data_IF_034522429080
#
_entry.id   IF_034522429080
#
_cell.length_a   1.000
_cell.length_b   1.000
_cell.length_c   1.000
_cell.angle_alpha   90.00
_cell.angle_beta   90.00
_cell.angle_gamma   90.00
#
_symmetry.space_group_name_H-M   'P 1'
#
loop_
_entity.id
_entity.type
_entity.pdbx_description
1 polymer ?
#
# COMPACT_ATOMS: atom_id res chain seq x y z
N UNK A 1 -11.65 51.06 31.44
CA UNK A 1 -10.05 50.53 31.41
C UNK A 1 -10.42 49.32 30.93
N UNK A 2 -11.15 48.26 30.34
CA UNK A 2 -10.89 48.61 28.96
C UNK A 2 -9.80 47.63 28.31
N UNK A 3 -9.76 46.33 27.86
CA UNK A 3 -9.32 45.47 26.92
C UNK A 3 -8.25 44.29 27.60
N UNK A 4 -8.81 43.46 27.40
CA UNK A 4 -9.50 42.10 26.29
C UNK A 4 -8.15 42.17 25.53
N UNK A 5 -8.24 40.12 25.13
CA UNK A 5 -7.77 39.31 24.30
C UNK A 5 -6.38 39.00 23.88
N UNK A 6 -6.12 38.06 23.67
CA UNK A 6 -5.64 37.26 22.42
C UNK A 6 -6.22 35.89 22.61
N UNK A 7 -7.40 35.30 21.81
CA UNK A 7 -7.62 34.53 20.99
C UNK A 7 -6.73 34.12 20.39
N UNK A 8 -5.97 33.44 19.99
CA UNK A 8 -5.21 32.42 18.21
C UNK A 8 -6.38 31.93 17.61
N UNK A 9 -6.78 33.26 16.75
CA UNK A 9 -7.71 32.57 15.72
C UNK A 9 -6.50 31.89 15.08
N UNK A 10 -7.09 30.22 14.40
CA UNK A 10 -6.43 29.97 13.67
C UNK A 10 -7.62 29.07 12.42
N UNK A 11 -7.09 29.71 11.21
CA UNK A 11 -8.03 29.26 10.28
C UNK A 11 -8.08 28.09 10.31
N UNK A 12 -9.10 27.57 10.26
CA UNK A 12 -9.44 25.88 9.88
C UNK A 12 -9.85 25.94 8.56
N UNK A 13 -9.25 24.92 8.27
CA UNK A 13 -9.41 24.20 6.81
C UNK A 13 -9.06 22.48 6.82
N UNK A 14 -10.35 22.22 7.04
CA UNK A 14 -10.34 20.60 7.22
C UNK A 14 -10.00 20.11 5.90
N UNK A 15 -9.00 19.57 6.42
CA UNK A 15 -7.82 19.11 5.40
C UNK A 15 -7.96 17.31 5.77
N UNK A 16 -8.35 16.62 6.51
CA UNK A 16 -7.82 14.75 6.42
C UNK A 16 -9.40 14.47 7.20
N UNK A 17 -9.42 13.27 6.94
CA UNK A 17 -10.31 12.04 6.95
C UNK A 17 -10.09 11.32 7.95
N UNK A 18 -10.90 10.49 9.01
CA UNK A 18 -10.72 9.76 9.75
C UNK A 18 -10.75 7.83 8.94
N UNK A 19 -10.21 7.55 9.28
CA UNK A 19 -10.00 5.84 8.24
C UNK A 19 -10.76 4.98 8.81
N UNK A 20 -11.30 5.16 10.58
CA UNK A 20 -12.30 4.47 10.56
C UNK A 20 -13.61 4.82 10.04
N UNK A 21 -13.92 5.60 10.56
CA UNK A 21 -15.41 6.39 10.38
C UNK A 21 -15.41 7.48 8.95
N UNK A 22 -14.90 7.91 8.57
CA UNK A 22 -15.35 8.60 7.34
C UNK A 22 -15.06 10.44 7.92
N UNK A 23 -15.32 10.67 8.75
CA UNK A 23 -15.50 11.84 9.28
C UNK A 23 -14.12 12.95 9.17
N UNK A 24 -14.76 13.89 8.66
CA UNK A 24 -13.46 15.12 8.80
C UNK A 24 -12.80 15.39 9.75
N UNK A 25 -11.49 15.45 10.18
CA UNK A 25 -11.13 16.20 10.90
C UNK A 25 -9.93 17.16 10.75
N UNK A 26 -9.86 18.66 11.81
CA UNK A 26 -8.84 19.67 11.28
C UNK A 26 -7.67 19.23 11.57
N UNK A 27 -7.41 18.23 12.52
CA UNK A 27 -5.80 17.73 12.88
C UNK A 27 -5.64 16.04 12.61
N UNK A 28 -4.56 15.37 12.46
CA UNK A 28 -4.54 13.82 12.19
C UNK A 28 -3.63 13.73 13.29
N UNK A 29 -2.67 14.21 14.19
CA UNK A 29 -1.61 14.37 15.11
C UNK A 29 -1.35 15.33 15.71
N UNK A 30 -0.58 15.35 17.27
CA UNK A 30 -0.24 16.37 17.78
C UNK A 30 1.13 16.03 17.65
N UNK A 31 2.07 16.71 17.59
CA UNK A 31 3.71 16.89 17.48
C UNK A 31 3.80 17.60 18.65
N UNK A 32 4.22 16.98 20.00
CA UNK A 32 4.77 17.88 21.53
C UNK A 32 5.98 18.01 21.00
N UNK A 33 6.33 19.47 21.58
CA UNK A 33 7.51 19.31 21.92
C UNK A 33 9.56 18.66 21.86
N UNK A 34 8.84 17.76 22.18
CA UNK A 34 9.90 16.33 22.99
C UNK A 34 9.86 15.48 21.72
N UNK A 35 9.41 15.60 20.86
CA UNK A 35 9.51 14.61 19.43
C UNK A 35 8.50 13.61 19.44
N UNK A 36 7.67 13.46 20.50
CA UNK A 36 6.65 12.60 20.57
C UNK A 36 5.15 13.03 19.87
N UNK A 37 5.08 11.84 18.80
CA UNK A 37 3.53 12.22 18.10
C UNK A 37 2.81 11.42 18.53
N UNK A 38 1.50 12.04 19.08
CA UNK A 38 0.56 11.25 19.95
C UNK A 38 -0.43 11.51 18.74
N UNK A 39 -1.32 10.23 18.23
CA UNK A 39 -2.27 10.22 17.13
C UNK A 39 -3.86 11.10 17.70
N UNK A 40 -5.15 11.48 17.18
CA UNK A 40 -5.49 12.36 18.22
C UNK A 40 -7.00 11.12 17.91
N UNK A 41 -8.01 11.32 18.78
CA UNK A 41 -8.96 10.48 18.86
C UNK A 41 -10.01 10.99 17.84
N UNK A 42 -10.85 10.35 17.13
CA UNK A 42 -11.95 10.85 16.11
C UNK A 42 -13.18 11.28 17.30
N UNK A 43 -13.67 12.84 17.02
CA UNK A 43 -14.71 13.28 17.97
C UNK A 43 -16.07 12.51 17.66
N UNK A 44 -16.13 11.57 16.92
CA UNK A 44 -17.77 11.36 16.55
C UNK A 44 -17.44 9.14 16.79
N UNK A 45 -15.97 8.35 16.54
CA UNK A 45 -16.35 7.28 16.88
C UNK A 45 -15.19 6.68 17.57
N UNK A 46 -14.76 7.41 18.02
CA UNK A 46 -13.44 7.47 19.40
C UNK A 46 -12.71 6.92 19.28
N UNK A 47 -12.18 6.74 18.23
CA UNK A 47 -10.87 5.52 17.27
C UNK A 47 -9.50 6.59 17.05
N UNK A 48 -8.90 5.58 17.10
CA UNK A 48 -7.76 6.45 16.82
C UNK A 48 -7.80 7.02 15.17
N UNK A 49 -7.73 8.42 14.58
CA UNK A 49 -8.31 8.85 13.42
C UNK A 49 -7.28 8.90 12.04
N UNK A 50 -5.63 8.18 12.75
CA UNK A 50 -5.78 7.54 11.23
C UNK A 50 -3.89 6.84 12.30
N UNK A 51 -4.76 5.32 12.58
CA UNK A 51 -2.94 4.51 13.14
C UNK A 51 -2.20 4.20 12.20
N UNK A 52 -2.24 4.83 11.00
CA UNK A 52 -0.80 4.33 9.94
C UNK A 52 -0.25 5.09 9.59
N UNK A 53 -0.11 6.65 10.39
CA UNK A 53 0.95 7.34 10.65
C UNK A 53 2.11 6.41 11.15
N UNK A 54 2.08 5.87 12.06
CA UNK A 54 3.18 5.50 12.83
C UNK A 54 3.72 4.17 12.09
N UNK A 55 3.33 3.21 11.17
CA UNK A 55 3.71 2.02 10.44
C UNK A 55 4.47 2.81 9.48
N UNK A 56 5.14 1.56 9.03
CA UNK A 56 6.07 2.12 7.90
C UNK A 56 5.37 1.79 6.80
N UNK A 57 5.99 2.37 5.95
CA UNK A 57 5.19 2.46 4.28
C UNK A 57 4.97 1.11 3.94
N UNK A 58 5.85 -0.18 4.17
CA UNK A 58 5.43 -1.33 3.98
C UNK A 58 4.70 -2.16 4.64
N UNK A 59 3.56 -1.94 5.59
CA UNK A 59 3.13 -2.40 6.13
C UNK A 59 1.71 -1.68 5.76
N UNK A 60 1.88 -0.35 5.26
CA UNK A 60 0.64 0.19 4.61
C UNK A 60 0.15 -0.34 3.39
N UNK A 61 1.41 -0.59 2.53
CA UNK A 61 0.87 -0.93 1.24
C UNK A 61 0.74 -2.51 1.41
N UNK A 62 0.78 -3.48 2.53
CA UNK A 62 0.56 -5.09 2.55
C UNK A 62 -1.44 -4.78 2.36
N UNK A 63 -1.13 -3.99 3.98
CA UNK A 63 -2.92 -3.63 4.20
C UNK A 63 -3.64 -3.00 2.97
N UNK A 64 -3.29 -2.32 1.90
CA UNK A 64 -3.62 -2.17 0.82
C UNK A 64 -3.79 -2.90 -0.08
N UNK A 65 -2.42 -4.20 -0.69
CA UNK A 65 -2.82 -4.98 -1.18
C UNK A 65 -3.94 -6.35 -0.33
N UNK A 66 -4.47 -5.89 0.75
CA UNK A 66 -5.58 -6.69 1.30
C UNK A 66 -6.94 -5.94 1.50
N UNK A 67 -6.80 -4.67 0.11
CA UNK A 67 -8.40 -4.40 0.22
C UNK A 67 -8.84 -3.86 1.59
N UNK A 68 -7.50 -3.78 2.43
CA UNK A 68 -8.58 -3.04 3.97
C UNK A 68 -9.29 -1.40 3.58
N UNK A 69 -9.95 -1.65 3.95
CA UNK A 69 -11.21 -0.09 3.54
C UNK A 69 -10.77 1.04 4.08
N UNK A 70 -9.55 0.83 5.53
CA UNK A 70 -9.02 1.97 6.46
C UNK A 70 -7.11 2.24 5.70
N UNK A 71 -6.97 1.56 5.07
CA UNK A 71 -5.19 1.56 4.61
C UNK A 71 -5.72 2.54 3.12
N UNK A 72 -7.07 2.26 2.56
CA UNK A 72 -7.16 2.98 1.12
C UNK A 72 -7.73 4.47 1.80
N UNK A 73 -8.35 4.46 2.72
CA UNK A 73 -8.88 5.86 2.81
C UNK A 73 -7.63 6.71 3.69
N UNK A 74 -6.17 6.08 3.99
CA UNK A 74 -5.22 6.39 4.64
C UNK A 74 -4.62 6.80 3.15
N UNK A 75 -4.11 6.09 1.87
CA UNK A 75 -3.50 7.02 1.52
C UNK A 75 -4.19 7.40 -0.16
N UNK A 76 -5.49 7.44 0.35
CA UNK A 76 -5.94 8.77 -0.27
C UNK A 76 -6.16 10.09 0.05
N UNK A 77 -6.11 10.14 1.25
CA UNK A 77 -7.05 11.04 2.01
C UNK A 77 -5.68 12.33 2.94
N UNK A 78 -4.79 10.90 3.42
CA UNK A 78 -4.20 11.05 4.62
C UNK A 78 -2.72 10.91 4.31
N UNK A 79 -2.25 10.56 3.15
CA UNK A 79 -0.81 10.17 2.94
C UNK A 79 -0.16 11.61 1.94
N UNK A 80 0.71 11.86 2.04
CA UNK A 80 1.15 13.42 1.34
C UNK A 80 2.28 12.81 0.57
N UNK A 81 2.92 11.97 0.95
CA UNK A 81 3.94 11.10 0.22
C UNK A 81 4.40 9.62 0.51
N UNK A 82 4.42 8.39 -0.03
CA UNK A 82 4.87 7.17 0.15
C UNK A 82 6.46 7.00 -0.14
N UNK A 83 7.42 6.49 0.23
CA UNK A 83 8.90 6.41 0.08
C UNK A 83 8.77 5.12 -1.11
N UNK A 84 8.31 5.19 -2.53
CA UNK A 84 8.02 3.95 -3.37
C UNK A 84 9.53 3.18 -3.66
N UNK A 85 10.63 3.82 -3.26
CA UNK A 85 11.81 3.08 -3.49
C UNK A 85 11.63 2.07 -2.76
N UNK A 86 11.50 1.90 -1.25
CA UNK A 86 11.39 1.05 -0.91
C UNK A 86 10.50 -0.45 -1.34
N UNK A 87 9.57 -0.30 -1.59
CA UNK A 87 8.12 -0.96 -2.01
C UNK A 87 8.28 -1.25 -3.48
N UNK A 88 8.79 -0.41 -4.60
CA UNK A 88 9.60 -1.43 -5.31
C UNK A 88 10.56 -2.13 -5.58
N UNK A 89 11.75 -1.99 -4.68
CA UNK A 89 12.77 -2.76 -4.30
C UNK A 89 12.12 -4.60 -3.78
N UNK A 90 11.12 -4.47 -3.03
CA UNK A 90 10.31 -5.35 -2.63
C UNK A 90 9.35 -6.21 -3.57
N UNK A 91 8.38 -5.42 -4.30
CA UNK A 91 7.69 -5.75 -5.81
C UNK A 91 8.88 -6.88 -6.36
N UNK A 92 10.05 -5.78 -6.81
CA UNK A 92 11.14 -6.50 -7.64
C UNK A 92 11.82 -8.10 -6.89
N UNK A 93 11.56 -7.88 -5.62
CA UNK A 93 12.04 -9.18 -5.04
C UNK A 93 11.38 -10.11 -4.79
N UNK A 94 9.95 -10.14 -4.85
CA UNK A 94 9.11 -11.21 -4.91
C UNK A 94 8.62 -12.04 -6.21
N UNK A 95 8.47 -10.88 -7.30
CA UNK A 95 8.58 -11.41 -8.37
C UNK A 95 10.15 -12.28 -8.97
N UNK A 96 11.14 -11.82 -8.78
CA UNK A 96 12.62 -12.44 -8.60
C UNK A 96 12.01 -13.86 -8.02
N UNK A 97 11.98 -13.67 -6.99
CA UNK A 97 11.78 -15.39 -6.14
C UNK A 97 10.92 -16.14 -6.73
N UNK A 98 9.38 -15.69 -7.33
CA UNK A 98 8.51 -16.64 -7.39
C UNK A 98 8.79 -17.17 -9.12
N UNK A 99 9.50 -16.51 -9.82
CA UNK A 99 10.43 -16.89 -10.99
C UNK A 99 11.34 -17.78 -10.87
N UNK A 100 12.09 -17.47 -9.25
CA UNK A 100 13.59 -18.67 -9.32
C UNK A 100 12.36 -19.74 -9.33
N UNK A 101 11.59 -20.08 -8.03
CA UNK A 101 10.76 -20.85 -7.58
C UNK A 101 10.08 -21.57 -8.87
N UNK A 102 9.73 -21.14 -9.84
CA UNK A 102 9.36 -21.89 -10.73
C UNK A 102 10.34 -22.05 -11.52
N UNK A 103 10.74 -21.78 -11.90
CA UNK A 103 12.60 -22.20 -12.64
C UNK A 103 13.38 -23.39 -12.25
N UNK A 104 13.12 -23.28 -10.80
CA UNK A 104 13.99 -24.27 -10.18
C UNK A 104 13.27 -25.80 -10.42
N UNK A 105 11.73 -25.13 -10.05
CA UNK A 105 10.43 -26.52 -10.30
C UNK A 105 11.02 -27.26 -11.75
N UNK A 106 10.82 -26.29 -12.48
CA UNK A 106 11.33 -26.97 -13.70
C UNK A 106 12.64 -27.53 -14.27
N UNK A 107 13.63 -26.96 -13.43
CA UNK A 107 14.54 -27.83 -13.75
C UNK A 107 14.99 -28.61 -13.13
N UNK A 108 14.27 -29.09 -12.18
CA UNK A 108 14.52 -30.36 -10.84
C UNK A 108 13.63 -31.62 -12.02
N UNK A 109 12.08 -31.43 -12.48
CA UNK A 109 11.38 -31.91 -13.31
C UNK A 109 11.96 -32.16 -14.66
N UNK A 110 13.10 -31.42 -15.15
CA UNK A 110 13.67 -31.34 -15.93
C UNK A 110 15.36 -32.28 -16.54
N UNK A 111 15.50 -32.46 -15.26
CA UNK A 111 17.22 -33.35 -14.78
C UNK A 111 16.81 -34.43 -15.50
N UNK A 112 15.45 -35.65 -15.58
CA UNK A 112 15.62 -37.01 -16.07
C UNK A 112 15.71 -36.92 -16.72
N UNK A 113 15.89 -35.86 -18.45
CA UNK A 113 15.48 -35.77 -19.74
C UNK A 113 17.02 -35.72 -20.15
N UNK A 114 17.73 -35.37 -19.37
CA UNK A 114 19.58 -34.75 -19.64
C UNK A 114 20.18 -35.60 -19.83
N UNK A 115 20.16 -36.79 -19.77
CA UNK A 115 21.68 -37.57 -19.93
C UNK A 115 22.11 -37.87 -21.30
N UNK A 116 21.25 -37.16 -22.21
CA UNK A 116 21.72 -37.08 -23.69
C UNK A 116 21.52 -35.83 -24.15
N UNK A 117 22.66 -34.55 -24.21
CA UNK A 117 22.82 -33.56 -25.43
C UNK A 117 23.91 -32.58 -24.61
N UNK A 118 24.49 -31.88 -25.74
CA UNK A 118 25.52 -30.63 -25.65
C UNK A 118 25.74 -29.93 -24.88
N UNK A 119 26.08 -28.77 -25.40
CA UNK A 119 26.55 -27.66 -24.75
C UNK A 119 24.95 -26.24 -24.64
N UNK A 120 24.62 -26.39 -25.67
CA UNK A 120 23.17 -26.13 -26.49
C UNK A 120 22.26 -26.42 -24.90
N UNK A 121 22.71 -26.76 -24.19
CA UNK A 121 20.97 -27.30 -22.90
C UNK A 121 22.03 -26.08 -21.70
N UNK A 122 23.03 -25.38 -21.61
CA UNK A 122 23.47 -24.54 -20.74
C UNK A 122 22.80 -22.92 -21.08
N UNK A 123 22.84 -22.67 -22.55
CA UNK A 123 21.66 -21.64 -22.98
C UNK A 123 20.61 -21.79 -22.76
N UNK A 124 19.72 -23.27 -23.13
CA UNK A 124 18.37 -23.24 -22.90
C UNK A 124 18.16 -23.51 -21.18
N UNK A 125 18.66 -23.34 -20.52
CA UNK A 125 18.64 -23.39 -19.52
C UNK A 125 18.18 -21.57 -18.37
N UNK A 126 19.33 -21.34 -19.25
CA UNK A 126 19.14 -19.41 -18.51
C UNK A 126 18.00 -19.01 -19.84
N UNK A 127 17.91 -19.14 -20.74
CA UNK A 127 16.44 -18.68 -21.39
C UNK A 127 15.12 -19.10 -21.00
N UNK A 128 15.04 -20.19 -19.97
CA UNK A 128 14.24 -20.62 -19.21
C UNK A 128 13.97 -20.28 -18.13
N UNK A 129 14.91 -19.59 -17.38
CA UNK A 129 14.58 -18.21 -15.92
C UNK A 129 13.77 -17.06 -16.76
N UNK A 130 14.26 -16.64 -18.28
CA UNK A 130 13.86 -15.27 -18.41
C UNK A 130 12.00 -16.13 -18.73
N UNK A 131 11.99 -16.67 -19.65
CA UNK A 131 10.70 -16.92 -19.67
C UNK A 131 9.59 -17.16 -18.14
N UNK A 132 9.92 -17.89 -17.45
CA UNK A 132 9.07 -18.00 -16.11
C UNK A 132 9.15 -16.64 -15.44
N UNK A 133 10.32 -15.64 -15.53
CA UNK A 133 10.28 -14.12 -14.73
C UNK A 133 9.01 -13.16 -15.52
N UNK A 134 9.05 -13.41 -17.15
CA UNK A 134 7.92 -12.71 -17.67
C UNK A 134 6.51 -13.22 -17.60
N UNK A 135 6.38 -14.82 -17.16
CA UNK A 135 4.94 -15.50 -17.07
C UNK A 135 4.96 -15.03 -15.38
N UNK A 136 5.39 -14.76 -14.72
CA UNK A 136 5.82 -14.26 -13.19
C UNK A 136 5.58 -12.80 -13.24
N UNK A 137 6.03 -11.58 -13.55
CA UNK A 137 5.10 -10.66 -13.76
C UNK A 137 4.11 -9.96 -14.10
N UNK A 138 3.90 -11.33 -15.79
CA UNK A 138 1.83 -11.03 -16.08
C UNK A 138 1.19 -11.66 -15.45
N UNK A 139 1.59 -12.66 -14.27
CA UNK A 139 0.62 -13.24 -13.47
C UNK A 139 0.68 -12.24 -12.43
N UNK A 140 1.57 -11.63 -11.67
CA UNK A 140 1.40 -10.43 -10.36
C UNK A 140 0.68 -9.28 -11.09
N UNK A 141 0.87 -8.82 -12.84
CA UNK A 141 0.35 -7.60 -12.98
C UNK A 141 -1.15 -7.83 -13.25
N UNK A 142 -1.67 -9.24 -13.82
CA UNK A 142 -3.42 -9.76 -13.61
C UNK A 142 -3.72 -9.40 -12.46
N UNK A 143 -3.07 -10.27 -11.74
CA UNK A 143 -3.73 -10.09 -10.20
C UNK A 143 -3.66 -8.59 -9.58
N UNK A 144 -2.82 -7.73 -9.93
CA UNK A 144 -2.73 -6.47 -9.19
C UNK A 144 -4.18 -5.31 -9.92
N UNK A 145 -4.22 -5.95 -11.44
CA UNK A 145 -5.26 -5.24 -12.08
C UNK A 145 -6.73 -5.34 -11.72
N UNK A 146 -6.68 -7.01 -11.22
CA UNK A 146 -7.85 -7.32 -10.82
C UNK A 146 -8.87 -6.95 -9.95
N UNK A 147 -7.25 -6.25 -8.69
CA UNK A 147 -7.60 -5.82 -6.96
C UNK A 147 -7.51 -4.51 -7.28
N UNK A 148 -6.91 -3.61 -8.29
CA UNK A 148 -7.60 -2.69 -8.32
C UNK A 148 -8.71 -2.50 -9.44
N UNK A 149 -9.56 -3.09 -10.15
CA UNK A 149 -10.83 -3.32 -10.10
C UNK A 149 -11.65 -2.93 -9.27
N UNK A 150 -11.52 -4.13 -8.12
CA UNK A 150 -12.35 -4.39 -7.33
C UNK A 150 -12.34 -3.43 -6.26
N UNK A 151 -11.13 -2.36 -5.90
CA UNK A 151 -10.99 -1.37 -5.27
C UNK A 151 -11.90 -0.24 -6.20
N UNK A 152 -11.34 0.25 -7.09
CA UNK A 152 -12.25 1.09 -7.55
C UNK A 152 -14.02 0.61 -7.77
N UNK A 153 -14.49 -0.48 -7.71
CA UNK A 153 -15.72 -0.63 -7.95
C UNK A 153 -16.54 -0.51 -6.27
N UNK A 154 -15.56 -0.66 -5.72
CA UNK A 154 -16.47 -0.99 -4.27
C UNK A 154 -15.87 0.36 -3.52
N UNK A 155 -15.04 1.42 -4.08
CA UNK A 155 -14.98 2.54 -3.92
C UNK A 155 -16.35 3.40 -4.79
N UNK A 156 -16.57 3.39 -5.74
CA UNK A 156 -17.58 3.34 -6.01
C UNK A 156 -18.95 3.72 -5.63
N UNK A 157 -18.76 2.27 -5.22
CA UNK A 157 -19.58 2.03 -4.22
C UNK A 157 -20.00 3.10 -2.74
N UNK A 158 -18.91 3.31 -2.20
CA UNK A 158 -18.13 3.95 -0.83
C UNK A 158 -18.67 5.21 -0.78
N UNK A 159 -18.46 5.93 -2.37
CA UNK A 159 -19.02 7.39 -2.35
C UNK A 159 -20.16 7.53 -2.69
N UNK A 160 -20.78 6.72 -3.17
CA UNK A 160 -22.34 6.74 -2.67
C UNK A 160 -23.27 6.71 -1.58
N UNK A 161 -22.46 6.23 -0.52
CA UNK A 161 -22.69 5.87 0.82
C UNK A 161 -22.14 7.39 1.93
N UNK A 162 -21.31 7.75 1.62
CA UNK A 162 -20.41 8.71 2.47
C UNK A 162 -20.01 10.02 2.07
N UNK A 163 -21.39 10.66 2.04
CA UNK A 163 -20.99 12.59 2.14
C UNK A 163 -19.46 12.59 2.73
N UNK A 164 -18.36 12.84 2.23
CA UNK A 164 -17.68 13.63 2.71
C UNK A 164 -18.07 14.84 2.30
N UNK A 165 -19.09 15.79 3.30
CA UNK A 165 -19.50 17.07 2.74
C UNK A 165 -18.42 18.44 3.51
N UNK A 166 -17.71 19.01 2.00
CA UNK A 166 -17.03 20.00 2.09
C UNK A 166 -17.91 20.97 3.06
#
# INVERSE_FOLDING_TARGET
MAQSSKKSEGYSTTKYCCVTCGTATDELSHHYKEGVIKIIHCKQCQNPVDPYIELDDLLVFIDFVLLKLRAHRHVLFNIDKIKYNHIIKLCFAFILANAYIKWFHLKNDQYQSIINHDHNIFFALEYGFYVKLIESFLEYAIRFGFILTISMLEYRQDWTKEKCVH
#
